data_IF_209984705149
#
_entry.id   IF_209984705149
#
_cell.length_a   1.000
_cell.length_b   1.000
_cell.length_c   1.000
_cell.angle_alpha   90.00
_cell.angle_beta   90.00
_cell.angle_gamma   90.00
#
_symmetry.space_group_name_H-M   'P 1'
#
loop_
_entity.id
_entity.type
_entity.pdbx_description
1 polymer ?
#
# COMPACT_ATOMS: atom_id res chain seq x y z
N UNK A 1 -31.89 17.77 -16.71
CA UNK A 1 -31.65 16.40 -16.10
C UNK A 1 -30.48 15.80 -16.45
N UNK A 2 -29.70 16.17 -17.61
CA UNK A 2 -28.55 15.32 -18.41
C UNK A 2 -27.34 15.87 -17.45
N UNK A 3 -27.13 16.84 -16.89
CA UNK A 3 -26.08 16.88 -15.73
C UNK A 3 -25.77 15.93 -14.86
N UNK A 4 -26.88 15.61 -13.86
CA UNK A 4 -27.10 14.57 -13.15
C UNK A 4 -27.02 13.04 -13.65
N UNK A 5 -27.20 12.74 -14.39
CA UNK A 5 -27.11 11.86 -15.19
C UNK A 5 -25.63 11.57 -15.80
N UNK A 6 -24.78 12.35 -16.57
CA UNK A 6 -23.31 12.46 -16.36
C UNK A 6 -23.19 12.64 -15.39
N UNK A 7 -23.04 13.14 -13.83
CA UNK A 7 -22.25 13.05 -12.83
C UNK A 7 -22.68 11.11 -12.73
N UNK A 8 -23.79 10.95 -12.14
CA UNK A 8 -23.90 9.42 -12.13
C UNK A 8 -23.08 8.34 -12.86
N UNK A 9 -23.26 8.47 -14.30
CA UNK A 9 -22.45 7.97 -15.30
C UNK A 9 -20.97 7.80 -14.66
N UNK A 10 -20.56 9.19 -14.48
CA UNK A 10 -18.99 9.08 -14.24
C UNK A 10 -18.21 8.70 -13.19
N UNK A 11 -19.66 8.64 -11.65
CA UNK A 11 -19.26 8.18 -10.88
C UNK A 11 -19.27 6.76 -10.57
N UNK A 12 -20.21 5.99 -11.91
CA UNK A 12 -20.46 4.10 -11.90
C UNK A 12 -19.22 3.98 -12.78
N UNK A 13 -18.66 4.50 -13.82
CA UNK A 13 -17.36 4.32 -14.17
C UNK A 13 -16.65 4.45 -13.61
N UNK A 14 -16.48 5.42 -12.35
CA UNK A 14 -14.70 5.50 -11.22
C UNK A 14 -15.06 4.17 -10.92
N UNK A 15 -16.14 3.93 -10.38
CA UNK A 15 -15.86 2.68 -9.20
C UNK A 15 -15.85 1.43 -10.02
N UNK A 16 -16.70 1.42 -11.24
CA UNK A 16 -15.86 0.09 -12.17
C UNK A 16 -14.52 -0.05 -12.25
N UNK A 17 -13.84 1.16 -12.80
CA UNK A 17 -12.24 1.34 -13.22
C UNK A 17 -11.32 1.09 -11.47
N UNK A 18 -11.97 1.55 -10.51
CA UNK A 18 -11.72 1.10 -9.39
C UNK A 18 -11.47 -0.30 -8.81
N UNK A 19 -12.84 -0.57 -9.55
CA UNK A 19 -12.67 -2.37 -9.24
C UNK A 19 -11.83 -2.94 -10.21
N UNK A 20 -12.21 -2.60 -11.20
CA UNK A 20 -10.71 -3.61 -12.45
C UNK A 20 -9.29 -3.41 -12.07
N UNK A 21 -9.09 -1.78 -11.26
CA UNK A 21 -7.65 -1.90 -11.26
C UNK A 21 -7.45 -2.28 -9.87
N UNK A 22 -7.67 -3.29 -9.23
CA UNK A 22 -7.53 -3.72 -7.76
C UNK A 22 -6.88 -4.61 -7.91
N UNK A 23 -5.15 -4.84 -7.14
CA UNK A 23 -4.53 -5.55 -7.19
C UNK A 23 -4.15 -6.09 -6.00
N UNK A 24 -4.28 -7.32 -5.73
CA UNK A 24 -3.69 -8.10 -4.74
C UNK A 24 -2.36 -8.96 -4.72
N UNK A 25 -1.83 -8.81 -6.19
CA UNK A 25 -0.55 -9.66 -6.51
C UNK A 25 0.68 -8.79 -6.82
N UNK A 26 1.90 -8.50 -6.75
CA UNK A 26 3.14 -8.07 -7.75
C UNK A 26 3.28 -8.35 -9.14
N UNK A 27 2.65 -9.50 -9.50
CA UNK A 27 2.75 -10.34 -10.88
C UNK A 27 1.94 -9.40 -11.61
N UNK A 28 0.88 -9.21 -11.32
CA UNK A 28 -0.38 -9.01 -11.72
C UNK A 28 -0.17 -7.54 -11.93
N UNK A 29 0.26 -6.85 -10.88
CA UNK A 29 0.36 -5.00 -11.41
C UNK A 29 1.32 -5.36 -12.32
N UNK A 30 2.55 -5.47 -12.39
CA UNK A 30 3.48 -5.59 -12.76
C UNK A 30 3.00 -5.80 -14.41
N UNK A 31 2.81 -7.46 -14.45
CA UNK A 31 1.97 -7.70 -15.66
C UNK A 31 0.89 -7.11 -16.74
N UNK A 32 -0.33 -6.06 -15.82
CA UNK A 32 -0.36 -4.50 -16.32
C UNK A 32 0.39 -3.49 -16.61
N UNK A 33 1.29 -3.15 -16.23
CA UNK A 33 2.12 -1.61 -16.32
C UNK A 33 2.15 -2.73 -17.47
N UNK A 34 3.24 -3.48 -18.08
CA UNK A 34 3.98 -4.19 -19.20
C UNK A 34 3.24 -3.97 -20.29
N UNK A 35 2.23 -4.39 -20.16
CA UNK A 35 0.79 -5.15 -21.09
C UNK A 35 0.03 -3.94 -21.79
N UNK A 36 -0.22 -2.86 -20.38
CA UNK A 36 -1.34 -1.98 -21.05
C UNK A 36 -0.82 -0.37 -20.86
N UNK A 37 0.77 -0.60 -20.31
CA UNK A 37 1.17 0.99 -20.35
C UNK A 37 0.64 2.45 -19.91
N UNK A 38 -0.25 1.55 -18.63
CA UNK A 38 -1.31 2.98 -18.32
C UNK A 38 -0.56 4.35 -18.21
N UNK A 39 -1.94 5.25 -19.07
CA UNK A 39 -1.10 6.86 -18.30
C UNK A 39 -1.07 7.17 -17.16
N UNK A 40 -0.48 8.23 -16.90
CA UNK A 40 -0.41 8.70 -15.67
C UNK A 40 -1.38 9.19 -14.55
N UNK A 41 -2.40 9.18 -15.28
CA UNK A 41 -3.77 9.77 -14.58
C UNK A 41 -4.79 7.97 -14.37
N UNK A 42 -3.83 7.17 -14.65
CA UNK A 42 -4.55 5.96 -14.38
C UNK A 42 -4.43 5.02 -13.15
N UNK A 43 -5.29 5.07 -12.02
CA UNK A 43 -5.61 5.37 -10.66
C UNK A 43 -5.32 3.48 -10.74
N UNK A 44 -4.77 3.12 -9.75
CA UNK A 44 -4.95 1.51 -9.47
C UNK A 44 -5.13 1.28 -7.66
N UNK A 45 -5.93 0.56 -7.35
CA UNK A 45 -5.80 0.46 -5.92
C UNK A 45 -4.99 -1.01 -5.64
N UNK A 46 -4.26 -0.69 -4.76
CA UNK A 46 -3.30 -2.08 -3.82
C UNK A 46 -4.14 -2.36 -2.84
N UNK A 47 -3.87 -3.92 -2.37
CA UNK A 47 -4.37 -5.25 -1.22
C UNK A 47 -3.40 -5.59 -0.84
N UNK A 48 -2.44 -5.33 -0.38
CA UNK A 48 -0.98 -5.58 0.06
C UNK A 48 -0.37 -5.80 1.21
N UNK A 49 0.36 -6.60 2.02
CA UNK A 49 0.87 -6.22 3.37
C UNK A 49 1.99 -5.84 3.09
N UNK A 50 2.16 -4.57 4.59
CA UNK A 50 3.53 -4.11 4.58
C UNK A 50 4.63 -4.73 4.83
N UNK A 51 5.76 -4.93 4.06
CA UNK A 51 6.82 -5.44 4.27
C UNK A 51 8.15 -4.55 5.14
N UNK A 52 8.14 -3.01 4.51
CA UNK A 52 8.88 -2.01 5.61
C UNK A 52 8.35 -1.02 5.11
N UNK A 53 8.55 0.27 6.06
CA UNK A 53 8.08 1.53 5.87
C UNK A 53 9.18 2.40 6.11
N UNK A 54 9.23 3.44 5.31
CA UNK A 54 10.46 4.61 6.01
C UNK A 54 9.98 5.71 5.72
N UNK A 55 10.06 6.94 6.36
CA UNK A 55 9.81 8.32 6.14
C UNK A 55 10.99 8.80 5.29
N UNK A 56 10.68 9.61 3.85
CA UNK A 56 12.34 10.26 3.36
C UNK A 56 12.53 11.06 4.01
N UNK A 57 13.82 11.48 4.31
CA UNK A 57 14.23 12.34 4.78
C UNK A 57 14.24 14.09 3.43
N UNK A 58 14.42 14.93 4.43
CA UNK A 58 13.44 16.23 3.81
C UNK A 58 12.36 16.32 2.72
N UNK A 59 11.31 15.01 2.90
CA UNK A 59 9.97 14.80 2.19
C UNK A 59 9.21 14.92 3.42
N UNK A 60 8.10 15.25 3.06
CA UNK A 60 6.63 14.88 3.37
C UNK A 60 6.07 13.91 2.80
N UNK A 61 7.55 12.92 2.58
CA UNK A 61 6.29 11.42 1.71
C UNK A 61 6.72 10.32 2.49
N UNK A 62 6.24 9.31 3.22
CA UNK A 62 6.52 7.78 3.48
C UNK A 62 6.50 6.75 2.28
N UNK A 63 7.75 6.50 2.17
CA UNK A 63 7.95 5.10 1.47
C UNK A 63 7.74 3.90 2.10
N UNK A 64 6.47 3.41 1.50
CA UNK A 64 6.01 1.87 1.79
C UNK A 64 6.68 0.58 0.83
N UNK A 65 6.97 0.00 1.29
CA UNK A 65 7.34 -1.76 0.22
C UNK A 65 6.60 -2.88 0.87
N UNK A 66 5.70 -2.84 -0.15
CA UNK A 66 4.77 -3.80 0.25
C UNK A 66 4.75 -5.06 -0.48
N UNK A 67 4.38 -6.11 -0.50
CA UNK A 67 4.43 -7.38 -1.08
C UNK A 67 3.11 -8.16 -0.99
N UNK A 68 3.14 -9.81 -1.64
CA UNK A 68 1.82 -10.07 -1.88
C UNK A 68 1.09 -10.84 -0.66
N UNK A 69 0.00 -10.66 -0.86
CA UNK A 69 -1.38 -10.90 0.73
C UNK A 69 -0.74 -12.41 0.91
N UNK A 70 -0.68 -13.27 0.17
CA UNK A 70 -0.11 -14.53 0.34
C UNK A 70 1.23 -15.19 1.26
N UNK A 71 2.57 -14.09 0.68
CA UNK A 71 3.99 -14.22 1.63
C UNK A 71 3.28 -13.98 2.89
N UNK A 72 1.98 -12.49 3.35
CA UNK A 72 2.02 -12.44 4.73
C UNK A 72 2.10 -13.29 5.96
N UNK A 73 1.79 -14.89 5.47
CA UNK A 73 1.84 -15.85 6.22
C UNK A 73 3.42 -16.70 6.82
N UNK A 74 4.14 -16.25 6.15
CA UNK A 74 5.85 -16.35 5.97
C UNK A 74 6.68 -15.56 6.44
N UNK A 75 5.94 -14.28 6.73
CA UNK A 75 6.32 -12.85 7.11
C UNK A 75 6.97 -13.09 8.58
N UNK A 76 8.00 -13.27 8.98
CA UNK A 76 8.59 -13.17 10.16
C UNK A 76 9.15 -11.73 10.75
N UNK A 77 9.79 -10.76 9.90
CA UNK A 77 10.74 -9.89 10.04
C UNK A 77 11.15 -8.84 8.74
N UNK A 78 10.86 -7.91 8.80
CA UNK A 78 11.62 -6.70 7.28
C UNK A 78 13.07 -7.64 6.58
N UNK A 79 13.74 -7.47 7.71
CA UNK A 79 15.32 -7.66 7.44
C UNK A 79 15.42 -8.98 6.56
N UNK A 80 14.73 -10.14 7.18
CA UNK A 80 14.64 -11.17 6.72
C UNK A 80 13.76 -11.70 5.24
N UNK A 81 12.70 -11.37 5.25
CA UNK A 81 11.93 -10.93 4.20
C UNK A 81 12.86 -10.45 2.94
N UNK A 82 13.49 -8.65 3.29
CA UNK A 82 13.61 -8.36 2.18
C UNK A 82 15.18 -8.92 1.51
N UNK A 83 16.08 -10.08 2.46
CA UNK A 83 17.34 -10.73 2.20
C UNK A 83 16.51 -11.91 1.30
N UNK A 84 15.41 -12.21 1.21
CA UNK A 84 14.72 -13.74 0.83
C UNK A 84 14.17 -13.54 -0.48
N UNK A 85 12.95 -12.46 -0.94
CA UNK A 85 12.19 -12.11 -1.71
C UNK A 85 12.81 -11.29 -3.03
N UNK A 86 12.92 -11.72 -3.78
CA UNK A 86 12.94 -10.99 -5.39
C UNK A 86 12.41 -9.51 -5.18
N UNK A 87 13.24 -8.66 -5.57
CA UNK A 87 12.69 -7.43 -6.10
C UNK A 87 11.20 -7.09 -6.87
N UNK A 88 11.07 -8.34 -8.19
CA UNK A 88 9.88 -8.63 -8.84
C UNK A 88 8.95 -8.80 -8.29
N UNK A 89 8.76 -9.47 -6.52
CA UNK A 89 7.56 -9.50 -6.01
C UNK A 89 7.40 -8.44 -5.45
N UNK A 90 8.07 -7.86 -5.24
CA UNK A 90 7.70 -6.31 -4.20
C UNK A 90 7.48 -4.80 -4.99
N UNK A 91 6.47 -4.10 -4.53
CA UNK A 91 5.82 -2.78 -4.85
C UNK A 91 6.83 -1.91 -4.08
N UNK A 92 7.02 -0.73 -4.19
CA UNK A 92 6.95 0.52 -3.72
C UNK A 92 6.35 1.97 -3.80
N UNK A 93 5.70 2.22 -2.84
CA UNK A 93 4.69 3.28 -3.09
C UNK A 93 5.31 4.77 -1.75
N UNK A 94 5.26 5.37 -2.90
CA UNK A 94 5.60 7.57 -1.84
C UNK A 94 4.29 7.46 -1.35
N UNK A 95 3.76 7.75 -0.43
CA UNK A 95 2.55 7.90 0.35
C UNK A 95 3.18 9.52 0.41
N UNK A 96 2.67 11.05 0.62
CA UNK A 96 3.03 12.09 0.28
C UNK A 96 1.48 12.62 1.38
N UNK A 97 2.20 13.04 2.27
CA UNK A 97 1.24 13.70 3.17
C UNK A 97 0.85 14.89 2.58
N UNK A 98 -0.47 15.93 2.96
CA UNK A 98 -1.34 16.96 1.74
C UNK A 98 -0.15 18.11 2.54
N UNK A 99 -0.12 18.98 1.75
CA UNK A 99 0.59 20.31 2.02
C UNK A 99 -0.11 21.72 2.53
N UNK A 100 -0.33 20.97 3.68
CA UNK A 100 -1.51 22.11 4.68
C UNK A 100 -0.12 23.20 4.39
N UNK A 101 -0.26 24.77 3.69
CA UNK A 101 0.82 25.75 3.86
C UNK A 101 0.80 25.99 5.47
N UNK A 102 2.43 26.21 6.05
CA UNK A 102 2.14 26.69 7.54
C UNK A 102 2.30 25.49 8.37
N UNK A 103 1.79 24.16 8.14
CA UNK A 103 1.27 23.38 9.19
C UNK A 103 2.86 22.21 8.17
N UNK A 104 3.64 21.83 9.42
CA UNK A 104 4.73 20.49 8.89
C UNK A 104 2.97 19.60 9.06
N UNK A 105 2.99 19.34 8.02
CA UNK A 105 2.06 17.66 7.52
C UNK A 105 2.50 16.82 8.43
N UNK A 106 1.88 16.38 9.57
CA UNK A 106 2.13 15.35 10.14
C UNK A 106 1.15 14.17 9.79
N UNK A 107 1.13 13.34 8.64
CA UNK A 107 0.82 12.20 8.87
C UNK A 107 1.01 11.49 9.57
N UNK A 108 -0.04 10.87 10.54
CA UNK A 108 0.16 10.20 11.67
C UNK A 108 -0.26 8.70 11.75
N UNK A 109 -0.28 8.58 9.69
CA UNK A 109 -0.31 6.96 8.98
C UNK A 109 1.28 6.58 9.58
N UNK A 110 1.22 5.70 10.54
CA UNK A 110 2.66 4.68 10.76
C UNK A 110 1.79 3.34 9.93
N UNK A 111 2.87 3.01 9.30
CA UNK A 111 2.71 1.52 8.45
C UNK A 111 3.62 0.59 9.25
N UNK A 112 3.05 -0.55 9.80
CA UNK A 112 3.05 -1.51 10.44
C UNK A 112 3.92 -2.79 9.74
N UNK A 113 5.13 -3.16 9.58
CA UNK A 113 5.32 -4.43 9.51
C UNK A 113 4.25 -5.41 9.72
N UNK A 114 3.89 -6.13 8.50
CA UNK A 114 2.97 -7.19 8.84
C UNK A 114 1.88 -7.20 8.59
N UNK A 115 1.15 -6.30 8.60
CA UNK A 115 -0.38 -5.29 8.43
C UNK A 115 -0.37 -5.87 7.43
N UNK A 116 -1.75 -5.68 7.00
CA UNK A 116 -2.44 -5.99 5.43
C UNK A 116 -3.20 -4.38 5.24
N UNK A 117 -2.71 -3.76 3.97
CA UNK A 117 -3.46 -2.34 3.66
C UNK A 117 -3.97 -2.17 2.53
N UNK A 118 -5.19 -1.83 2.28
CA UNK A 118 -5.49 -1.44 0.77
C UNK A 118 -5.32 0.16 0.73
N UNK A 119 -4.84 0.21 -0.25
CA UNK A 119 -4.32 1.31 -0.96
C UNK A 119 -5.29 2.18 -2.14
N UNK A 120 -6.17 3.06 -1.71
CA UNK A 120 -6.75 3.37 -3.08
C UNK A 120 -6.04 4.60 -3.65
N UNK A 121 -6.61 4.64 -5.01
CA UNK A 121 -5.85 5.95 -5.93
C UNK A 121 -4.42 6.21 -6.34
N UNK A 122 -3.81 4.82 -6.21
CA UNK A 122 -2.36 5.34 -6.51
C UNK A 122 -1.84 5.66 -7.59
N UNK A 123 -1.54 6.71 -8.24
CA UNK A 123 -1.22 7.24 -9.26
C UNK A 123 0.42 6.86 -9.64
N UNK A 124 0.80 7.45 -11.04
CA UNK A 124 1.86 7.14 -12.05
C UNK A 124 2.63 5.71 -11.66
N UNK A 125 2.46 5.32 -12.66
CA UNK A 125 2.63 3.55 -12.97
C UNK A 125 4.20 3.16 -13.67
N UNK A 126 5.37 3.09 -13.01
CA UNK A 126 6.37 2.79 -13.72
C UNK A 126 6.87 1.54 -12.74
N UNK A 127 7.90 0.62 -13.48
CA UNK A 127 8.82 -0.40 -13.29
C UNK A 127 9.96 0.34 -13.09
N UNK A 128 10.99 0.31 -12.57
CA UNK A 128 12.38 0.82 -11.96
C UNK A 128 13.20 -0.31 -11.71
N UNK A 129 14.37 -0.67 -12.08
CA UNK A 129 15.36 -1.70 -11.34
C UNK A 129 14.54 -2.73 -11.16
N UNK A 130 13.89 -3.13 -11.34
CA UNK A 130 12.69 -4.89 -11.42
C UNK A 130 11.77 -4.51 -10.10
N UNK A 131 11.39 -3.37 -9.87
CA UNK A 131 10.75 -2.61 -8.87
C UNK A 131 9.32 -1.80 -9.11
N UNK A 132 8.32 -2.48 -9.18
CA UNK A 132 7.16 -1.62 -9.36
C UNK A 132 6.99 -0.62 -8.47
N UNK A 133 7.23 0.83 -8.99
CA UNK A 133 7.19 2.62 -8.20
C UNK A 133 5.72 2.90 -8.82
N UNK A 134 5.44 3.74 -7.55
CA UNK A 134 4.00 4.27 -7.42
C UNK A 134 4.21 5.49 -6.55
N UNK A 135 3.19 6.63 -6.38
CA UNK A 135 2.95 7.04 -5.61
C UNK A 135 1.36 7.27 -5.61
N UNK A 136 1.11 7.93 -4.27
CA UNK A 136 -0.07 8.02 -3.42
C UNK A 136 -0.12 9.51 -2.53
N UNK A 137 -0.78 10.13 -3.21
CA UNK A 137 -1.03 11.77 -2.41
C UNK A 137 -1.83 11.52 -1.52
N UNK A 138 -2.05 11.66 0.05
CA UNK A 138 -3.35 11.89 0.46
C UNK A 138 -3.82 13.12 0.82
N UNK A 139 -5.06 13.61 0.53
CA UNK A 139 -5.99 14.30 0.67
C UNK A 139 -6.45 14.82 1.70
N UNK A 140 -6.07 16.17 2.08
CA UNK A 140 -6.82 16.42 3.57
C UNK A 140 -8.05 16.24 3.93
N UNK A 141 -8.52 15.26 4.98
CA UNK A 141 -9.62 14.45 4.99
C UNK A 141 -10.35 13.41 4.31
N UNK A 142 -9.35 12.85 3.38
CA UNK A 142 -9.89 11.55 2.79
C UNK A 142 -8.86 10.31 3.61
N UNK A 143 -9.26 10.07 4.70
CA UNK A 143 -8.92 9.28 5.17
C UNK A 143 -8.95 7.66 4.63
N UNK A 144 -9.78 7.34 3.64
CA UNK A 144 -10.26 6.07 3.49
C UNK A 144 -9.39 5.55 2.18
N UNK A 145 -8.35 6.83 1.81
CA UNK A 145 -7.49 6.39 0.93
C UNK A 145 -6.26 5.20 1.14
N UNK A 146 -5.97 5.18 2.22
CA UNK A 146 -4.80 4.35 2.89
C UNK A 146 -5.82 3.45 4.51
N UNK A 147 -6.44 2.02 4.04
CA UNK A 147 -6.66 1.49 5.44
C UNK A 147 -6.01 0.43 5.57
N UNK A 148 -5.24 0.65 6.89
CA UNK A 148 -4.92 -0.71 7.55
C UNK A 148 -6.67 -1.92 7.51
N UNK A 149 -6.43 -2.84 6.87
CA UNK A 149 -7.43 -3.85 7.24
C UNK A 149 -7.02 -5.09 7.82
N UNK A 150 -6.10 -5.21 7.73
CA UNK A 150 -5.53 -6.62 9.30
C UNK A 150 -4.43 -5.93 9.75
N UNK A 151 -3.97 -6.19 11.11
CA UNK A 151 -3.06 -5.95 12.21
C UNK A 151 -1.83 -6.74 11.93
N UNK A 152 -0.81 -6.62 12.31
CA UNK A 152 0.58 -7.73 12.03
C UNK A 152 -0.06 -8.71 12.69
N UNK A 153 0.30 -9.89 11.96
CA UNK A 153 0.06 -11.21 12.74
C UNK A 153 0.95 -11.39 13.73
N UNK A 154 0.34 -11.22 14.95
CA UNK A 154 1.23 -11.86 16.24
C UNK A 154 2.01 -12.76 15.88
N UNK A 155 2.91 -12.86 16.23
CA UNK A 155 4.11 -14.21 16.34
C UNK A 155 2.87 -15.07 17.59
N UNK A 156 2.40 -16.11 16.95
CA UNK A 156 2.45 -16.74 18.22
C UNK A 156 2.64 -16.66 19.90
N UNK A 157 1.77 -16.01 20.23
CA UNK A 157 2.30 -15.68 22.32
C UNK A 157 2.52 -17.54 22.48
N UNK A 158 3.30 -17.74 22.49
CA UNK A 158 3.59 -19.38 23.16
C UNK A 158 3.69 -18.35 24.65
N UNK A 159 2.62 -18.67 25.51
CA UNK A 159 2.07 -18.54 26.42
C UNK A 159 3.19 -19.78 27.21
N UNK A 160 3.83 -19.61 27.06
CA UNK A 160 5.20 -20.70 28.09
C UNK A 160 5.04 -20.06 29.71
N UNK A 161 3.71 -21.17 30.54
CA UNK A 161 3.11 -21.66 31.73
C UNK A 161 4.61 -21.66 32.07
N UNK A 162 5.88 -21.42 32.32
CA UNK A 162 7.19 -21.22 33.06
C UNK A 162 7.41 -20.35 34.36
N UNK A 163 6.32 -19.50 35.03
CA UNK A 163 6.42 -19.13 36.61
C UNK A 163 5.90 -19.51 37.14
N UNK A 164 5.29 -20.54 37.12
CA UNK A 164 4.87 -21.20 38.16
C UNK A 164 5.34 -22.22 38.62
N UNK A 165 6.64 -22.56 38.42
CA UNK A 165 8.05 -23.57 38.99
C UNK A 165 8.96 -22.45 39.54
N UNK A 166 9.06 -22.11 40.65
CA UNK A 166 9.98 -21.57 41.82
C UNK A 166 9.78 -21.73 42.96
N UNK A 167 10.43 -22.46 43.33
CA UNK A 167 10.28 -23.55 44.96
C UNK A 167 9.76 -22.65 46.34
#
# INVERSE_FOLDING_TARGET
>A
MELLNSIQDDVLRQMHEEAVNLFSRVADLRHFVVAKRPAADVCVTLKMFCVYAERLSGSNATRVTLADATERAEFNSSAGFLNSVGRHQLVQVAICDDKIPGTRGKSNLLFRPGAMYLIHRVEYVGIYDDLAKRSVQLEFNNYEQVCEIAPPREACEVLDELSSMHC
#
